data_IF_599665587241
#
_entry.id   IF_599665587241
#
_cell.length_a   1.000
_cell.length_b   1.000
_cell.length_c   1.000
_cell.angle_alpha   90.00
_cell.angle_beta   90.00
_cell.angle_gamma   90.00
#
_symmetry.space_group_name_H-M   'P 1'
#
loop_
_entity.id
_entity.type
_entity.pdbx_description
1 polymer ?
#
# COMPACT_ATOMS: atom_id res chain seq x y z
N UNK A 1 14.61 10.56 8.86
CA UNK A 1 14.34 10.01 9.41
C UNK A 1 13.00 9.87 8.42
N UNK A 2 12.69 9.83 7.70
CA UNK A 2 11.89 9.84 6.93
C UNK A 2 11.61 8.46 7.01
N UNK A 3 11.01 7.91 7.14
CA UNK A 3 10.70 6.58 7.27
C UNK A 3 10.14 6.13 5.31
N UNK A 4 9.29 6.94 5.40
CA UNK A 4 8.66 7.11 3.97
C UNK A 4 8.50 8.39 3.76
N UNK A 5 9.72 8.95 2.49
CA UNK A 5 9.55 10.36 2.04
C UNK A 5 8.16 10.29 0.83
N UNK A 6 7.68 11.10 0.95
CA UNK A 6 6.80 11.53 -0.16
C UNK A 6 7.29 11.30 -1.73
N UNK A 7 8.83 11.48 -1.93
CA UNK A 7 9.06 11.32 -3.49
C UNK A 7 9.16 9.36 -3.96
N UNK A 8 9.22 8.65 -2.84
CA UNK A 8 8.49 7.18 -2.78
C UNK A 8 8.05 7.15 -3.92
N UNK A 9 7.11 7.56 -4.55
CA UNK A 9 6.28 6.57 -5.95
C UNK A 9 5.34 6.31 -5.24
N UNK A 10 4.77 5.26 -6.29
CA UNK A 10 3.46 4.69 -5.95
C UNK A 10 3.74 3.83 -5.06
N UNK A 11 2.92 3.44 -3.86
CA UNK A 11 2.71 2.46 -3.16
C UNK A 11 1.65 1.12 -3.66
N UNK A 12 1.46 0.22 -4.12
CA UNK A 12 1.02 -0.98 -4.83
C UNK A 12 -0.02 -1.93 -3.23
N UNK A 13 -0.88 -2.03 -3.13
CA UNK A 13 -1.23 -3.04 -2.10
C UNK A 13 -2.28 -4.06 -2.78
N UNK A 14 -1.38 -5.18 -2.66
CA UNK A 14 -1.99 -6.28 -3.10
C UNK A 14 -3.36 -7.34 -1.95
N UNK A 15 -4.21 -7.40 -2.33
CA UNK A 15 -5.46 -7.70 -0.72
C UNK A 15 -6.07 -5.88 -0.51
N UNK A 16 -6.10 -5.16 -1.10
CA UNK A 16 -6.32 -4.08 -0.67
C UNK A 16 -7.95 -3.68 0.45
N UNK A 17 -8.62 -4.63 0.00
CA UNK A 17 -9.98 -4.35 0.18
C UNK A 17 -10.18 -5.27 1.49
N UNK A 18 -8.64 -6.05 2.44
CA UNK A 18 -8.92 -6.71 2.84
C UNK A 18 -9.08 -6.16 4.01
N UNK A 19 -9.50 -6.26 5.57
CA UNK A 19 -9.41 -5.86 7.09
C UNK A 19 -8.09 -5.27 7.11
N UNK A 20 -7.39 -4.21 7.36
CA UNK A 20 -6.28 -3.43 8.32
C UNK A 20 -5.72 -3.30 6.93
N UNK A 21 -5.69 -3.75 6.05
CA UNK A 21 -5.28 -3.14 4.47
C UNK A 21 -5.82 -1.85 3.75
N UNK A 22 -7.18 -1.68 4.05
CA UNK A 22 -7.84 -0.73 3.83
C UNK A 22 -7.66 0.33 4.66
N UNK A 23 -7.79 -0.01 5.68
CA UNK A 23 -7.16 1.33 6.54
C UNK A 23 -5.98 1.93 6.39
N UNK A 24 -4.77 1.14 6.14
CA UNK A 24 -3.55 1.67 6.05
C UNK A 24 -3.26 2.63 4.65
N UNK A 25 -3.70 1.79 3.68
CA UNK A 25 -4.04 2.29 2.20
C UNK A 25 -4.35 3.79 2.45
N UNK A 26 -5.43 4.07 2.99
CA UNK A 26 -6.10 5.54 3.35
C UNK A 26 -5.56 5.91 4.11
N UNK A 27 -4.98 5.60 4.82
CA UNK A 27 -3.86 6.46 5.74
C UNK A 27 -3.04 7.23 5.33
N UNK A 28 -2.61 6.28 3.83
CA UNK A 28 -1.25 6.72 3.19
C UNK A 28 -1.77 7.85 1.88
N UNK A 29 -2.75 7.14 1.68
CA UNK A 29 -3.65 8.19 0.92
C UNK A 29 -4.09 9.70 1.10
N UNK A 30 -4.36 9.55 2.46
CA UNK A 30 -4.69 11.10 3.34
C UNK A 30 -3.49 11.80 3.25
N UNK A 31 -2.29 11.28 3.52
CA UNK A 31 -1.02 11.78 3.95
C UNK A 31 -0.11 12.23 2.77
N UNK A 32 -0.58 12.09 1.42
CA UNK A 32 -0.48 12.36 0.34
C UNK A 32 0.01 11.74 -0.80
N UNK A 33 0.75 10.39 -0.12
CA UNK A 33 1.14 9.46 -0.90
C UNK A 33 0.31 8.96 -1.94
N UNK A 34 1.03 8.66 -3.45
CA UNK A 34 0.51 7.81 -4.57
C UNK A 34 -0.08 6.21 -4.11
N UNK A 35 -1.09 6.05 -3.77
CA UNK A 35 -1.64 4.33 -3.52
C UNK A 35 -2.40 3.77 -4.53
N UNK A 36 -2.59 2.52 -4.98
CA UNK A 36 -3.37 1.76 -5.85
C UNK A 36 -3.41 0.67 -5.11
N UNK A 37 -4.16 -0.56 -5.62
CA UNK A 37 -4.18 -1.41 -4.86
C UNK A 37 -4.67 -2.97 -6.06
N UNK A 38 -5.39 -3.84 -5.80
CA UNK A 38 -5.88 -4.83 -6.43
C UNK A 38 -6.44 -5.23 -5.03
N UNK A 39 -7.63 -6.36 -5.27
CA UNK A 39 -8.39 -7.06 -4.79
C UNK A 39 -9.38 -8.25 -5.82
N UNK A 40 -9.32 -9.43 -5.20
CA UNK A 40 -9.84 -10.70 -6.00
C UNK A 40 -11.24 -10.44 -5.95
N UNK A 41 -11.52 -9.66 -5.01
CA UNK A 41 -13.49 -9.35 -4.95
C UNK A 41 -13.62 -7.59 -4.87
N UNK A 42 -14.79 -7.10 -5.71
CA UNK A 42 -15.23 -5.84 -5.89
C UNK A 42 -15.86 -5.55 -4.44
N UNK A 43 -15.12 -5.78 -3.20
CA UNK A 43 -16.26 -5.67 -2.27
C UNK A 43 -16.07 -4.40 -2.10
N UNK A 44 -17.38 -4.20 -0.51
CA UNK A 44 -17.25 -2.56 0.36
C UNK A 44 -15.91 -1.77 0.60
N UNK A 45 -15.13 -2.57 0.62
CA UNK A 45 -14.00 -1.92 0.86
C UNK A 45 -13.26 -1.02 -0.03
N UNK A 46 -13.21 -1.91 -1.27
CA UNK A 46 -12.63 -1.70 -2.33
C UNK A 46 -13.64 -0.67 -3.10
N UNK A 47 -15.13 -0.46 -3.10
CA UNK A 47 -15.75 0.97 -3.46
C UNK A 47 -15.35 1.89 -2.47
N UNK A 48 -15.54 1.94 -1.26
CA UNK A 48 -15.28 2.78 -0.39
C UNK A 48 -13.79 3.94 -1.14
N UNK A 49 -12.78 2.93 -1.26
CA UNK A 49 -11.14 3.61 -1.42
C UNK A 49 -11.29 3.85 -2.79
N UNK A 50 -12.08 3.39 -3.77
CA UNK A 50 -12.43 3.89 -5.19
C UNK A 50 -13.20 5.74 -5.15
N UNK A 51 -13.85 5.85 -4.11
CA UNK A 51 -15.17 6.80 -3.99
C UNK A 51 -13.61 7.55 -3.03
N UNK A 52 -12.42 7.48 -2.37
CA UNK A 52 -11.25 8.28 -2.03
C UNK A 52 -10.29 8.36 -3.00
N UNK A 53 -10.73 8.43 -3.79
CA UNK A 53 -9.36 8.20 -5.03
C UNK A 53 -8.66 7.40 -5.41
N UNK A 54 -8.56 6.63 -4.48
CA UNK A 54 -7.59 5.28 -4.98
C UNK A 54 -8.36 4.56 -6.22
N UNK A 55 -6.87 4.50 -7.02
CA UNK A 55 -7.34 3.10 -8.00
C UNK A 55 -7.32 1.82 -7.39
N UNK A 56 -8.12 0.64 -7.86
CA UNK A 56 -8.22 -0.51 -7.24
C UNK A 56 -8.32 -1.51 -8.29
N UNK A 57 -7.76 -2.19 -8.79
CA UNK A 57 -8.17 -3.40 -10.06
C UNK A 57 -8.46 -3.95 -9.17
N UNK A 58 -10.19 -5.18 -10.03
CA UNK A 58 -10.35 -6.39 -9.06
C UNK A 58 -9.45 -7.43 -10.22
N UNK A 59 -9.17 -8.31 -9.39
CA UNK A 59 -8.28 -9.72 -10.37
C UNK A 59 -6.90 -8.93 -10.20
N UNK A 60 -6.30 -10.35 -10.00
CA UNK A 60 -4.57 -10.13 -10.12
C UNK A 60 -4.08 -10.10 -11.00
N UNK A 61 -3.32 -9.69 -11.29
CA UNK A 61 -2.31 -9.54 -12.57
C UNK A 61 -0.87 -8.74 -12.62
N UNK A 62 -0.14 -9.08 -12.97
CA UNK A 62 1.40 -8.12 -13.24
C UNK A 62 1.12 -7.11 -13.39
N UNK A 63 0.37 -6.53 -14.58
CA UNK A 63 -0.06 -5.44 -15.15
C UNK A 63 -0.36 -4.18 -13.82
N UNK A 64 -0.92 -4.70 -13.16
CA UNK A 64 -1.29 -3.96 -12.49
C UNK A 64 -0.74 -3.09 -11.32
N UNK A 65 0.33 -3.37 -11.29
CA UNK A 65 1.27 -3.06 -10.57
C UNK A 65 2.18 -1.65 -11.09
N UNK A 66 2.00 -1.13 -12.12
CA UNK A 66 2.31 -0.35 -13.27
C UNK A 66 3.36 0.41 -12.74
N UNK A 67 3.73 1.41 -12.60
CA UNK A 67 4.85 2.51 -12.18
C UNK A 67 5.09 2.43 -10.46
N UNK A 68 4.47 0.87 -9.88
CA UNK A 68 4.78 0.88 -8.46
C UNK A 68 6.19 0.89 -7.95
N UNK A 69 6.48 1.57 -6.79
CA UNK A 69 7.55 1.77 -6.50
C UNK A 69 7.70 0.28 -5.15
N UNK A 70 6.98 0.28 -4.17
CA UNK A 70 6.60 -0.62 -2.97
C UNK A 70 5.50 -1.08 -2.91
N UNK A 71 5.38 -2.23 -2.76
CA UNK A 71 4.25 -3.60 -2.86
C UNK A 71 4.23 -3.96 -1.71
N UNK A 72 3.10 -4.18 -1.10
CA UNK A 72 2.47 -4.17 0.31
C UNK A 72 1.13 -5.11 0.41
N UNK A 73 2.06 -6.47 1.02
CA UNK A 73 1.01 -7.84 1.08
C UNK A 73 0.71 -8.19 2.26
N UNK A 74 -0.47 -8.75 2.52
CA UNK A 74 -1.11 -9.46 3.98
C UNK A 74 -0.52 -11.26 4.00
N UNK A 75 -0.07 -11.69 5.26
CA UNK A 75 0.31 -12.57 5.26
C UNK A 75 -1.14 -13.93 4.34
N UNK A 76 -1.95 -13.08 3.89
CA UNK A 76 -2.79 -14.08 3.41
C UNK A 76 -2.63 -14.41 1.68
N UNK A 77 -1.81 -13.27 1.22
CA UNK A 77 -1.12 -13.44 -0.19
C UNK A 77 -0.04 -14.50 0.12
N UNK A 78 -0.34 -15.54 -0.76
CA UNK A 78 0.68 -16.03 -1.35
C UNK A 78 2.02 -16.11 -2.41
N UNK A 79 3.23 -16.34 -2.14
CA UNK A 79 4.14 -15.96 -2.55
C UNK A 79 3.86 -16.76 -4.32
N UNK A 80 3.27 -17.04 -4.81
CA UNK A 80 2.82 -17.63 -6.22
C UNK A 80 1.88 -16.32 -6.68
N UNK A 81 1.47 -15.21 -6.02
CA UNK A 81 0.00 -14.28 -6.80
C UNK A 81 1.33 -13.85 -8.17
N UNK A 82 0.88 -13.45 -8.83
CA UNK A 82 1.47 -12.98 -10.29
C UNK A 82 1.73 -11.31 -9.82
N UNK A 83 1.22 -11.15 -9.11
CA UNK A 83 1.89 -9.21 -8.57
C UNK A 83 2.91 -9.44 -7.81
N UNK A 84 2.78 -10.59 -6.73
CA UNK A 84 3.80 -10.76 -6.06
C UNK A 84 5.24 -10.96 -6.74
N UNK A 85 4.90 -12.43 -7.58
CA UNK A 85 6.04 -12.42 -8.44
C UNK A 85 6.47 -11.37 -9.44
N UNK A 86 5.90 -10.35 -10.03
CA UNK A 86 5.95 -9.50 -11.05
C UNK A 86 7.11 -8.66 -10.14
N UNK A 87 6.85 -7.96 -9.01
CA UNK A 87 7.37 -7.07 -8.22
C UNK A 87 8.91 -7.95 -7.95
N UNK A 88 9.03 -9.01 -7.28
CA UNK A 88 10.51 -9.57 -7.07
C UNK A 88 11.00 -9.52 -8.89
N UNK A 89 10.23 -10.23 -9.47
CA UNK A 89 11.35 -10.19 -10.94
C UNK A 89 11.77 -8.68 -11.02
N UNK A 90 10.70 -7.62 -11.01
CA UNK A 90 11.44 -5.99 -11.11
C UNK A 90 12.13 -5.24 -9.82
N UNK A 91 12.67 -6.64 -9.05
CA UNK A 91 12.98 -6.00 -8.05
C UNK A 91 12.77 -4.84 -7.22
N UNK A 92 11.08 -4.32 -7.20
CA UNK A 92 10.27 -4.04 -6.06
C UNK A 92 10.12 -4.67 -4.73
N UNK A 93 10.82 -3.49 -3.37
CA UNK A 93 10.79 -4.03 -2.53
C UNK A 93 9.09 -4.85 -2.33
N UNK A 94 8.70 -5.35 -1.66
CA UNK A 94 7.50 -6.24 -1.13
C UNK A 94 7.36 -5.92 0.37
N UNK A 95 6.59 -5.62 0.91
CA UNK A 95 6.76 -5.64 2.52
C UNK A 95 5.64 -5.48 3.33
N UNK A 96 5.52 -6.51 4.05
CA UNK A 96 4.11 -7.07 4.88
C UNK A 96 3.60 -5.97 5.00
N UNK A 97 2.27 -6.21 5.64
CA UNK A 97 1.44 -4.97 6.61
C UNK A 97 1.82 -4.78 7.72
N UNK A 98 2.27 -6.03 8.72
CA UNK A 98 2.94 -5.67 9.89
C UNK A 98 4.03 -4.40 9.85
N UNK A 99 4.89 -4.62 8.92
CA UNK A 99 6.13 -3.63 8.09
C UNK A 99 5.24 -2.45 8.08
N UNK A 100 4.44 -2.12 7.03
CA UNK A 100 3.94 -0.74 6.90
C UNK A 100 3.37 -0.14 8.23
N UNK A 101 2.73 -1.29 8.90
CA UNK A 101 2.10 -0.21 10.59
C UNK A 101 3.22 -0.04 10.82
N UNK A 102 4.40 -0.54 11.12
CA UNK A 102 5.49 0.02 11.72
C UNK A 102 5.53 1.35 11.45
N UNK A 103 5.80 1.87 10.16
CA UNK A 103 6.27 2.50 9.88
C UNK A 103 5.58 3.86 9.43
N UNK A 104 4.17 3.26 9.48
CA UNK A 104 3.34 4.42 9.90
C UNK A 104 3.42 4.88 11.68
N UNK A 105 3.36 3.89 12.24
CA UNK A 105 3.10 4.43 13.89
C UNK A 105 4.73 5.39 13.89
N UNK A 106 5.85 4.99 13.48
CA UNK A 106 6.94 5.93 13.49
C UNK A 106 6.99 7.22 12.76
N UNK A 107 6.04 7.47 11.66
CA UNK A 107 6.16 8.39 11.07
C UNK A 107 4.76 9.50 12.01
N UNK A 108 3.96 8.87 12.57
CA UNK A 108 3.27 9.78 13.20
C UNK A 108 3.42 10.47 14.72
N UNK A 109 4.67 9.42 15.36
CA UNK A 109 5.31 9.17 16.69
C UNK A 109 6.33 10.35 16.31
N UNK A 110 6.74 10.50 14.87
CA UNK A 110 7.87 11.66 14.60
C UNK A 110 7.32 13.05 14.25
N UNK A 111 5.65 13.08 13.90
CA UNK A 111 5.35 14.18 14.22
C UNK A 111 4.37 14.36 15.14
N UNK A 112 4.38 14.21 15.79
CA UNK A 112 3.75 14.50 17.37
C UNK A 112 4.54 14.89 18.46
N UNK A 113 5.91 14.26 17.82
CA UNK A 113 7.46 14.61 18.33
C UNK A 113 8.47 16.13 18.06
N UNK A 114 8.09 15.49 17.00
CA UNK A 114 9.40 16.58 15.93
C UNK A 114 8.97 17.26 15.06
N UNK A 115 7.45 16.79 14.49
CA UNK A 115 6.90 17.53 13.71
C UNK A 115 6.66 19.22 13.91
N UNK A 116 6.91 19.21 15.17
CA UNK A 116 6.36 20.91 15.56
C UNK A 116 7.46 21.22 15.31
N UNK A 117 8.64 20.97 15.00
CA UNK A 117 9.94 21.60 15.14
C UNK A 117 10.30 22.03 14.06
N UNK A 118 8.83 21.94 12.59
CA UNK A 118 9.58 21.64 11.13
C UNK A 118 10.34 21.08 11.13
#
# INVERSE_FOLDING_TARGET
MRALPLSIGTIHFVGIGGIGMSGIAEVLHNLGYSVQGSDIADGANVRRLRESGISVAVGHDARNLGNSQVVVVSTAVKPDNPEVQAARARLIPVVRRAEMLAELMRLRWAIAIGGTQG
#
